data_IF_816321618124
#
_entry.id   IF_816321618124
#
_cell.length_a   1.000
_cell.length_b   1.000
_cell.length_c   1.000
_cell.angle_alpha   90.00
_cell.angle_beta   90.00
_cell.angle_gamma   90.00
#
_symmetry.space_group_name_H-M   'P 1'
#
loop_
_entity.id
_entity.type
_entity.pdbx_description
1 polymer ?
#
# COMPACT_ATOMS: atom_id res chain seq x y z
N UNK A 1 -2.04 -13.69 -12.43
CA UNK A 1 -1.33 -12.78 -12.09
C UNK A 1 -1.95 -11.03 -12.02
N UNK A 2 -1.82 -10.76 -10.82
CA UNK A 2 -2.17 -9.21 -9.93
C UNK A 2 -0.72 -8.44 -10.44
N UNK A 3 -0.05 -8.06 -11.09
CA UNK A 3 1.14 -7.30 -11.63
C UNK A 3 0.31 -6.04 -10.75
N UNK A 4 1.12 -5.29 -9.85
CA UNK A 4 0.83 -4.33 -9.09
C UNK A 4 1.09 -2.88 -10.55
N UNK A 5 -0.42 -1.91 -10.71
CA UNK A 5 -0.40 -1.15 -11.33
C UNK A 5 -0.02 0.60 -10.81
N UNK A 6 1.33 0.97 -11.57
CA UNK A 6 1.82 2.27 -11.21
C UNK A 6 1.61 3.27 -12.48
N UNK A 7 0.92 4.41 -11.95
CA UNK A 7 0.68 5.74 -12.68
C UNK A 7 1.91 6.82 -12.79
N UNK A 8 2.07 7.54 -14.22
CA UNK A 8 3.09 8.50 -14.41
C UNK A 8 2.68 9.62 -14.23
N UNK A 9 3.22 10.67 -14.30
CA UNK A 9 2.82 12.09 -14.06
C UNK A 9 2.01 12.49 -15.52
N UNK A 10 1.75 11.78 -16.02
CA UNK A 10 0.56 12.47 -17.56
C UNK A 10 -0.32 11.16 -17.64
N UNK A 11 -0.45 10.44 -16.41
CA UNK A 11 -1.61 9.80 -16.33
C UNK A 11 -1.77 8.33 -17.24
N UNK A 12 -0.95 8.06 -17.51
CA UNK A 12 -0.44 6.53 -17.75
C UNK A 12 -0.68 5.74 -17.33
N UNK A 13 -0.70 4.59 -17.47
CA UNK A 13 -0.84 3.32 -16.47
C UNK A 13 0.15 2.24 -16.61
N UNK A 14 1.15 1.68 -15.66
CA UNK A 14 2.00 1.12 -16.15
C UNK A 14 1.87 -0.12 -15.14
N UNK A 15 2.04 -1.68 -16.05
CA UNK A 15 1.79 -2.85 -14.98
C UNK A 15 3.68 -2.83 -14.91
N UNK A 16 3.97 -3.09 -13.35
CA UNK A 16 5.04 -3.62 -13.23
C UNK A 16 4.99 -4.70 -13.23
N UNK A 17 6.40 -5.46 -13.67
CA UNK A 17 6.61 -7.23 -14.00
C UNK A 17 7.81 -7.33 -13.67
N UNK A 18 7.89 -8.66 -12.72
CA UNK A 18 9.11 -9.00 -12.35
C UNK A 18 9.63 -9.94 -13.65
N UNK A 19 10.68 -9.59 -14.78
CA UNK A 19 10.95 -11.10 -15.65
C UNK A 19 12.55 -10.80 -15.76
N UNK A 20 12.82 -11.97 -15.01
CA UNK A 20 14.32 -12.67 -15.17
C UNK A 20 15.69 -11.47 -14.90
N UNK A 21 14.69 -11.54 -12.97
CA UNK A 21 15.78 -10.70 -11.92
C UNK A 21 15.17 -9.08 -12.26
N UNK A 22 14.66 -8.56 -13.38
CA UNK A 22 14.77 -7.29 -13.51
C UNK A 22 13.38 -6.73 -13.34
N UNK A 23 13.16 -5.28 -13.24
CA UNK A 23 11.91 -4.90 -13.24
C UNK A 23 11.28 -3.92 -14.32
N UNK A 24 10.58 -4.65 -14.94
CA UNK A 24 9.80 -3.78 -16.70
C UNK A 24 8.84 -3.62 -16.25
N UNK A 25 8.31 -2.18 -17.00
CA UNK A 25 6.95 -1.55 -16.82
C UNK A 25 6.43 -1.97 -18.54
N UNK A 26 5.41 -2.20 -18.10
CA UNK A 26 4.24 -3.02 -19.64
C UNK A 26 3.60 -1.29 -19.68
N UNK A 27 3.04 -0.74 -20.44
CA UNK A 27 1.72 -0.09 -20.51
C UNK A 27 0.22 -0.78 -20.92
N UNK A 28 -0.43 -0.35 -20.07
CA UNK A 28 -1.73 -0.45 -19.78
C UNK A 28 -2.79 0.17 -20.41
N UNK A 29 -2.42 1.24 -20.61
CA UNK A 29 -3.20 2.94 -20.51
C UNK A 29 -2.74 3.68 -21.09
N UNK A 30 -2.97 4.32 -22.04
CA UNK A 30 -2.66 5.78 -22.22
C UNK A 30 -1.06 5.92 -23.97
N UNK A 31 -0.65 6.50 -24.36
CA UNK A 31 -0.28 5.83 -25.25
C UNK A 31 1.80 6.47 -24.73
N UNK A 32 2.48 5.40 -24.93
CA UNK A 32 4.17 5.76 -25.05
C UNK A 32 4.46 4.70 -26.39
N UNK A 33 5.37 5.42 -26.83
CA UNK A 33 6.37 4.27 -27.29
C UNK A 33 7.74 3.94 -26.97
N UNK A 34 8.32 3.33 -26.25
CA UNK A 34 8.03 2.05 -26.72
C UNK A 34 7.02 1.52 -25.47
N UNK A 35 6.05 0.60 -26.03
CA UNK A 35 5.04 0.16 -24.89
C UNK A 35 5.56 -0.91 -23.23
N UNK A 36 6.83 -1.15 -23.63
CA UNK A 36 7.57 -1.97 -22.65
C UNK A 36 8.48 -1.28 -22.42
N UNK A 37 9.16 -1.10 -21.31
CA UNK A 37 10.19 -0.28 -21.10
C UNK A 37 10.52 -0.63 -20.01
N UNK A 38 12.30 -0.76 -19.71
CA UNK A 38 12.85 -1.57 -17.82
C UNK A 38 12.12 -0.34 -17.19
N UNK A 39 12.33 -0.56 -15.88
CA UNK A 39 11.95 0.06 -14.51
C UNK A 39 12.59 1.43 -14.73
N UNK A 40 13.84 1.46 -14.71
CA UNK A 40 15.16 3.04 -14.89
C UNK A 40 14.75 3.53 -15.79
N UNK A 41 14.64 3.00 -16.93
CA UNK A 41 14.26 3.72 -18.43
C UNK A 41 12.46 4.71 -18.08
N UNK A 42 12.05 3.67 -17.60
CA UNK A 42 10.48 4.52 -17.53
C UNK A 42 10.90 5.43 -16.27
N UNK A 43 11.31 5.32 -15.51
CA UNK A 43 11.77 6.90 -14.41
C UNK A 43 12.50 7.77 -14.87
N UNK A 44 13.43 7.48 -15.24
CA UNK A 44 14.18 8.19 -16.06
C UNK A 44 13.50 9.20 -17.38
N UNK A 45 12.95 8.58 -18.10
CA UNK A 45 11.75 9.25 -19.00
C UNK A 45 10.42 10.73 -18.64
N UNK A 46 9.96 9.58 -17.45
CA UNK A 46 8.41 10.14 -17.27
C UNK A 46 8.42 10.77 -16.06
N UNK A 47 9.37 9.81 -14.79
CA UNK A 47 9.65 10.69 -13.66
C UNK A 47 8.94 9.78 -13.02
N UNK A 48 9.01 10.15 -11.47
CA UNK A 48 8.57 9.03 -10.48
C UNK A 48 7.35 8.53 -10.80
N UNK A 49 6.74 7.17 -10.51
CA UNK A 49 5.67 7.29 -10.74
C UNK A 49 4.76 6.76 -9.16
N UNK A 50 4.00 6.58 -9.54
CA UNK A 50 2.43 7.02 -8.03
C UNK A 50 1.99 5.40 -8.05
N UNK A 51 2.13 4.33 -7.02
CA UNK A 51 2.18 3.11 -7.31
C UNK A 51 0.72 3.56 -6.71
N UNK A 52 -0.69 2.58 -7.30
CA UNK A 52 -1.83 2.32 -6.92
C UNK A 52 -2.22 0.85 -6.36
N UNK A 53 -2.24 0.98 -4.55
CA UNK A 53 -2.23 -0.05 -3.73
C UNK A 53 -2.97 -0.79 -4.13
N UNK A 54 -2.58 -1.88 -4.20
CA UNK A 54 -3.28 -3.41 -4.95
C UNK A 54 -4.10 -4.01 -4.25
N UNK A 55 -4.36 -3.82 -3.02
CA UNK A 55 -5.39 -4.19 -2.06
C UNK A 55 -5.99 -2.67 -1.67
N UNK A 56 -7.33 -2.67 -1.51
CA UNK A 56 -8.11 -2.35 -0.78
C UNK A 56 -7.60 -2.41 0.63
N UNK A 57 -6.52 -1.28 1.04
CA UNK A 57 -6.38 -0.84 2.12
C UNK A 57 -7.34 -1.30 2.94
N UNK A 58 -7.07 -1.90 4.62
CA UNK A 58 -7.76 -2.58 5.35
C UNK A 58 -7.92 -0.65 6.00
N UNK A 59 -8.99 0.47 5.01
CA UNK A 59 -9.31 1.40 5.54
C UNK A 59 -11.08 0.94 6.31
N UNK A 60 -11.55 0.22 6.05
CA UNK A 60 -12.27 0.02 7.25
C UNK A 60 -11.97 -1.11 8.42
N UNK A 61 -10.29 -1.33 8.56
CA UNK A 61 -9.71 -2.08 9.86
C UNK A 61 -8.80 -0.85 10.49
N UNK A 62 -8.96 0.54 9.95
CA UNK A 62 -8.36 1.33 10.66
C UNK A 62 -9.18 2.66 11.21
N UNK A 63 -10.76 2.45 10.25
CA UNK A 63 -11.91 3.25 11.18
C UNK A 63 -12.51 2.00 11.95
N UNK A 64 -12.52 1.07 12.01
CA UNK A 64 -13.12 -0.19 13.43
C UNK A 64 -12.06 -0.29 14.30
N UNK A 65 -10.19 0.31 14.30
CA UNK A 65 -9.78 0.00 15.15
C UNK A 65 -9.63 1.59 15.90
N UNK A 66 -10.02 2.25 15.03
CA UNK A 66 -9.81 3.58 15.97
C UNK A 66 -11.11 3.99 16.59
N UNK A 67 -12.28 3.04 16.13
CA UNK A 67 -13.59 3.12 17.11
C UNK A 67 -13.70 2.45 18.02
N UNK A 68 -12.47 1.32 18.32
CA UNK A 68 -12.46 -0.14 19.64
C UNK A 68 -11.50 0.63 20.53
N UNK A 69 -10.82 1.72 19.76
CA UNK A 69 -9.85 2.68 20.75
C UNK A 69 -10.60 3.42 21.40
N UNK A 70 -11.63 4.23 20.87
CA UNK A 70 -12.19 5.21 21.34
C UNK A 70 -13.09 4.67 22.71
N UNK A 71 -13.63 3.25 22.22
CA UNK A 71 -14.83 2.72 23.22
C UNK A 71 -13.96 2.65 24.33
N UNK A 72 -12.66 1.78 24.27
CA UNK A 72 -11.98 1.26 25.36
C UNK A 72 -11.67 2.13 26.08
N UNK A 73 -11.19 3.78 25.35
CA UNK A 73 -10.61 4.58 26.41
C UNK A 73 -11.84 5.10 26.45
N UNK A 74 -12.69 5.14 26.55
CA UNK A 74 -14.24 5.87 26.73
C UNK A 74 -15.04 5.26 28.02
N UNK A 75 -14.60 4.04 27.88
CA UNK A 75 -15.45 3.27 29.20
C UNK A 75 -14.55 1.77 28.89
N UNK A 76 -13.39 1.67 29.91
CA UNK A 76 -12.52 0.70 30.05
C UNK A 76 -13.09 -0.56 31.09
N UNK A 77 -13.84 -0.26 31.73
CA UNK A 77 -14.96 -1.57 32.89
C UNK A 77 -15.92 -1.98 31.63
N UNK A 78 -15.94 -1.32 30.75
CA UNK A 78 -17.04 -2.30 30.04
C UNK A 78 -16.21 -3.19 28.80
N UNK A 79 -15.13 -2.64 28.36
CA UNK A 79 -14.31 -3.14 27.17
C UNK A 79 -14.10 -4.79 27.36
N UNK A 80 -14.68 -5.00 26.34
CA UNK A 80 -14.02 -7.01 26.52
C UNK A 80 -12.47 -6.56 25.99
N UNK A 81 -12.19 -8.64 26.82
CA UNK A 81 -10.63 -8.48 26.64
C UNK A 81 -10.07 -8.15 25.42
N UNK A 82 -11.12 -8.69 24.50
CA UNK A 82 -10.64 -8.68 23.00
C UNK A 82 -10.31 -7.87 22.44
N UNK A 83 -11.20 -6.35 22.31
CA UNK A 83 -10.72 -5.18 22.25
C UNK A 83 -9.49 -4.49 23.34
N UNK A 84 -9.34 -5.18 24.15
CA UNK A 84 -8.19 -4.60 25.23
C UNK A 84 -6.83 -5.08 24.62
N UNK A 85 -7.19 -6.78 24.18
CA UNK A 85 -5.72 -7.15 23.01
C UNK A 85 -5.25 -6.57 21.99
N UNK A 86 -6.41 -6.21 20.78
CA UNK A 86 -6.96 -5.77 19.88
C UNK A 86 -5.88 -4.33 20.09
N UNK A 87 -6.20 -2.78 21.37
CA UNK A 87 -5.58 -2.13 21.67
C UNK A 87 -4.03 -2.06 21.58
N UNK A 88 -3.74 -3.29 22.66
CA UNK A 88 -2.37 -3.45 23.01
C UNK A 88 -1.83 -3.51 21.76
N UNK A 89 -1.89 -4.64 21.10
CA UNK A 89 -1.15 -4.96 19.93
C UNK A 89 -1.02 -3.90 18.83
N UNK A 90 -2.08 -3.03 18.57
CA UNK A 90 -1.78 -1.97 17.89
C UNK A 90 -0.86 -1.27 18.36
N UNK A 91 -1.02 -0.95 19.91
CA UNK A 91 0.03 0.02 20.35
C UNK A 91 1.37 -0.06 20.60
N UNK A 92 1.88 -1.32 20.74
CA UNK A 92 3.04 -2.31 19.92
C UNK A 92 3.80 -2.34 19.00
N UNK A 93 2.53 -2.05 18.02
CA UNK A 93 3.28 -2.28 16.64
C UNK A 93 3.96 -0.55 16.25
N UNK A 94 3.21 0.55 17.19
CA UNK A 94 3.90 1.71 16.75
C UNK A 94 4.92 1.68 17.73
N UNK A 95 5.61 1.28 18.62
CA UNK A 95 6.56 1.49 19.76
C UNK A 95 7.64 0.36 19.60
N UNK A 96 7.09 -0.80 18.96
CA UNK A 96 8.07 -1.84 18.64
C UNK A 96 8.78 -1.40 17.65
N UNK A 97 10.32 -1.39 17.97
CA UNK A 97 11.58 -1.04 17.10
C UNK A 97 11.22 -2.38 15.47
N UNK A 98 11.45 -2.15 14.72
CA UNK A 98 11.02 -2.39 13.46
C UNK A 98 12.46 -3.56 13.28
N UNK A 99 12.63 -4.53 13.65
CA UNK A 99 13.43 -5.46 13.61
C UNK A 99 14.87 -4.92 14.03
N UNK A 100 15.51 -5.84 14.57
CA UNK A 100 17.23 -5.94 14.69
C UNK A 100 17.24 -6.81 13.44
#
# INVERSE_FOLDING_TARGET
MNSPVAVDRDGRRWAILALDSRLTARLVRGTATPAVLDLDELLERYGPLVLSPTRRAAACGYIALADTVGLVASDPETASIEQIRQVAAFAQSIVAPHGS
#
